data_IF_992751256247
#
_entry.id   IF_992751256247
#
_cell.length_a   1.000
_cell.length_b   1.000
_cell.length_c   1.000
_cell.angle_alpha   90.00
_cell.angle_beta   90.00
_cell.angle_gamma   90.00
#
_symmetry.space_group_name_H-M   'P 1'
#
loop_
_entity.id
_entity.type
_entity.pdbx_description
1 polymer ?
#
# COMPACT_ATOMS: atom_id res chain seq x y z
N UNK A 1 -6.79 -27.12 -25.96
CA UNK A 1 -6.25 -26.05 -25.53
C UNK A 1 -6.88 -25.63 -23.67
N UNK A 2 -5.83 -26.51 -23.10
CA UNK A 2 -5.87 -26.66 -21.55
C UNK A 2 -5.92 -25.46 -21.24
N UNK A 3 -6.44 -25.11 -20.08
CA UNK A 3 -6.45 -24.06 -18.86
C UNK A 3 -5.13 -23.72 -18.60
N UNK A 4 -4.20 -22.93 -18.68
CA UNK A 4 -3.10 -22.56 -17.85
C UNK A 4 -3.67 -22.49 -16.69
N UNK A 5 -3.14 -23.39 -15.73
CA UNK A 5 -3.19 -23.54 -14.01
C UNK A 5 -2.84 -22.06 -13.85
N UNK A 6 -2.97 -21.27 -13.88
CA UNK A 6 -2.16 -19.86 -13.09
C UNK A 6 -2.12 -20.18 -11.73
N UNK A 7 -0.98 -21.24 -11.50
CA UNK A 7 -0.44 -20.96 -9.82
C UNK A 7 -0.38 -19.75 -9.17
N UNK A 8 -1.21 -20.05 -8.00
CA UNK A 8 -1.32 -18.81 -6.72
C UNK A 8 -0.35 -19.07 -6.38
N UNK A 9 -0.20 -17.79 -6.23
CA UNK A 9 1.20 -17.08 -5.71
C UNK A 9 0.85 -16.42 -4.24
N UNK A 10 1.92 -16.30 -3.30
CA UNK A 10 2.14 -15.67 -2.51
C UNK A 10 2.60 -14.19 -2.85
N UNK A 11 1.70 -13.49 -2.18
CA UNK A 11 2.22 -11.93 -2.24
C UNK A 11 2.17 -11.67 -1.51
N UNK A 12 3.43 -11.51 -0.49
CA UNK A 12 3.71 -10.73 0.72
C UNK A 12 4.25 -9.10 0.84
N UNK A 13 3.13 -8.10 1.37
CA UNK A 13 3.83 -6.59 1.16
C UNK A 13 4.24 -6.43 2.43
N UNK A 14 5.42 -5.87 2.71
CA UNK A 14 6.09 -5.37 3.95
C UNK A 14 6.88 -4.06 3.64
N UNK A 15 7.40 -3.49 4.70
CA UNK A 15 8.62 -2.35 4.81
C UNK A 15 7.59 -0.98 4.17
N UNK A 16 6.55 -1.05 4.54
CA UNK A 16 5.76 0.54 4.37
C UNK A 16 6.37 1.70 4.93
N UNK A 17 6.99 2.91 3.93
CA UNK A 17 7.60 3.98 4.86
C UNK A 17 7.22 5.02 4.04
N UNK A 18 6.14 6.16 4.44
CA UNK A 18 5.93 7.41 3.96
C UNK A 18 6.74 8.15 4.22
N UNK A 19 7.18 9.35 3.67
CA UNK A 19 7.81 10.73 3.95
C UNK A 19 7.47 11.90 3.00
N UNK A 20 7.56 12.63 4.20
CA UNK A 20 6.91 13.84 3.98
C UNK A 20 5.89 14.36 3.89
N UNK A 21 4.70 13.49 4.55
CA UNK A 21 3.30 13.61 4.20
C UNK A 21 2.72 14.70 4.53
N UNK A 22 2.10 15.48 3.69
CA UNK A 22 0.89 16.72 4.17
C UNK A 22 -0.23 16.37 4.83
N UNK A 23 -0.58 16.58 5.62
CA UNK A 23 -2.30 17.05 6.02
C UNK A 23 -2.69 18.09 5.48
N UNK A 24 -4.13 17.92 4.72
CA UNK A 24 -4.87 18.79 4.45
C UNK A 24 -5.80 19.69 5.44
N UNK A 25 -5.03 19.55 6.67
CA UNK A 25 -5.85 20.31 7.56
C UNK A 25 -4.39 20.91 8.42
N UNK A 26 -5.07 21.63 9.61
CA UNK A 26 -4.11 22.49 10.29
C UNK A 26 -3.39 21.16 10.98
N UNK A 27 -2.15 20.93 10.70
CA UNK A 27 -1.24 20.24 11.25
C UNK A 27 -0.42 19.05 10.96
N UNK A 28 0.29 18.06 11.74
CA UNK A 28 0.69 16.72 11.14
C UNK A 28 -0.83 15.84 10.63
N UNK A 29 -0.14 14.76 9.77
CA UNK A 29 -0.81 13.91 9.15
C UNK A 29 -0.44 12.53 10.51
N UNK A 30 -2.09 12.55 10.52
CA UNK A 30 -2.25 10.61 11.32
C UNK A 30 -2.67 9.67 10.13
N UNK A 31 -1.55 9.60 9.70
CA UNK A 31 -1.66 8.36 8.85
C UNK A 31 -1.59 6.97 8.90
N UNK A 32 -2.37 6.42 7.66
CA UNK A 32 -2.33 4.73 6.99
C UNK A 32 -2.68 4.47 5.81
N UNK A 33 -2.25 3.37 5.86
CA UNK A 33 -2.52 2.90 4.44
C UNK A 33 -3.37 1.64 4.59
N UNK A 34 -4.18 1.66 3.14
CA UNK A 34 -5.21 0.75 2.79
C UNK A 34 -4.42 0.04 1.87
N UNK A 35 -4.76 -1.63 1.74
CA UNK A 35 -3.76 -2.31 0.97
C UNK A 35 -4.87 -3.40 -0.02
N UNK A 36 -4.98 -3.31 -1.29
CA UNK A 36 -6.03 -4.33 -2.52
C UNK A 36 -4.67 -4.74 -3.19
N UNK A 37 -5.37 -6.03 -3.16
CA UNK A 37 -4.57 -6.71 -4.77
C UNK A 37 -5.84 -7.33 -5.57
N UNK A 38 -6.11 -6.90 -6.79
CA UNK A 38 -6.95 -7.09 -7.94
C UNK A 38 -8.00 -6.33 -7.16
N UNK A 39 -9.55 -7.19 -7.27
CA UNK A 39 -10.24 -7.37 -6.13
C UNK A 39 -10.09 -7.03 -4.52
N UNK A 40 -9.18 -8.00 -4.14
CA UNK A 40 -9.28 -8.27 -2.41
C UNK A 40 -8.74 -7.03 -1.66
N UNK A 41 -9.16 -6.39 -0.68
CA UNK A 41 -8.93 -6.21 0.45
C UNK A 41 -8.21 -6.71 1.15
N UNK A 42 -6.85 -6.21 1.61
CA UNK A 42 -6.16 -7.19 2.25
C UNK A 42 -6.02 -6.57 3.58
N UNK A 43 -6.51 -5.58 4.16
CA UNK A 43 -6.61 -4.76 5.22
C UNK A 43 -6.11 -2.98 5.01
N UNK A 44 -5.92 -3.17 6.49
CA UNK A 44 -5.26 -1.30 6.50
C UNK A 44 -4.06 -1.47 7.75
N UNK A 45 -3.52 -0.63 7.47
CA UNK A 45 -2.27 -0.60 8.91
C UNK A 45 -3.02 0.09 9.68
N UNK A 46 -2.26 0.21 11.23
CA UNK A 46 -2.22 0.80 12.05
C UNK A 46 -2.35 2.75 11.66
N UNK A 47 -2.43 3.59 12.35
CA UNK A 47 -3.08 4.77 12.13
C UNK A 47 -1.47 5.52 13.12
N UNK A 48 -0.44 6.48 12.44
CA UNK A 48 0.50 6.80 12.97
C UNK A 48 0.07 8.42 13.25
N UNK A 49 -0.27 9.03 14.44
CA UNK A 49 -0.64 10.00 14.70
C UNK A 49 0.46 10.67 14.54
N UNK A 50 0.35 12.34 13.80
CA UNK A 50 1.06 13.80 14.14
C UNK A 50 2.26 13.14 13.32
N UNK A 51 2.46 11.95 12.47
CA UNK A 51 4.05 11.90 12.04
C UNK A 51 3.44 12.23 10.67
N UNK A 52 4.85 13.06 9.92
CA UNK A 52 4.82 12.94 8.54
C UNK A 52 5.88 12.03 7.67
N UNK A 53 6.55 11.41 8.40
CA UNK A 53 7.64 10.36 8.15
C UNK A 53 7.44 8.82 8.90
N UNK A 54 5.81 8.07 8.69
CA UNK A 54 5.50 6.98 9.82
C UNK A 54 6.13 5.56 9.11
N UNK A 55 6.35 4.65 9.81
CA UNK A 55 6.67 3.62 9.46
C UNK A 55 5.83 2.37 9.94
N UNK A 56 5.32 1.51 9.24
CA UNK A 56 4.41 0.41 9.90
C UNK A 56 5.34 -1.02 9.76
N UNK A 57 5.55 -1.81 10.45
CA UNK A 57 5.18 -2.77 11.00
C UNK A 57 4.67 -4.34 10.95
N UNK A 58 3.36 -3.64 10.09
CA UNK A 58 2.21 -4.44 9.16
C UNK A 58 2.66 -5.19 8.15
N UNK A 59 3.07 -6.47 7.44
CA UNK A 59 3.42 -7.02 6.71
C UNK A 59 1.77 -8.20 6.44
N UNK A 60 1.60 -7.60 5.01
CA UNK A 60 0.17 -8.15 4.48
C UNK A 60 0.14 -9.47 3.42
N UNK A 61 -0.11 -10.08 3.24
CA UNK A 61 -0.51 -11.75 2.59
C UNK A 61 -1.79 -12.10 2.02
N UNK A 62 -1.08 -12.20 0.96
CA UNK A 62 -2.37 -12.83 0.01
C UNK A 62 -1.86 -14.50 -0.87
N UNK A 63 -2.62 -15.17 -0.71
CA UNK A 63 -2.10 -16.46 -1.04
C UNK A 63 -3.02 -16.80 -2.73
N UNK A 64 -3.75 -16.19 -3.04
CA UNK A 64 -4.56 -15.95 -4.46
C UNK A 64 -4.20 -14.90 -5.47
N UNK A 65 -3.27 -14.45 -5.28
CA UNK A 65 -2.41 -13.13 -6.20
C UNK A 65 -1.61 -14.26 -7.34
N UNK A 66 -1.96 -13.47 -8.23
CA UNK A 66 -1.50 -13.79 -9.97
C UNK A 66 -0.60 -12.82 -10.36
N UNK A 67 0.75 -13.10 -11.00
CA UNK A 67 1.16 -12.42 -11.78
C UNK A 67 0.46 -11.19 -12.84
N UNK A 68 0.96 -9.98 -12.37
CA UNK A 68 0.05 -8.94 -13.27
C UNK A 68 -1.53 -8.46 -12.89
N UNK A 69 -1.60 -9.06 -11.38
CA UNK A 69 -2.76 -8.35 -11.03
C UNK A 69 -1.87 -7.10 -10.15
N UNK A 70 -3.25 -6.27 -10.00
CA UNK A 70 -2.56 -5.06 -10.10
C UNK A 70 -2.70 -4.69 -8.21
N UNK A 71 -1.80 -4.39 -7.31
CA UNK A 71 -1.70 -4.03 -6.01
C UNK A 71 -1.78 -2.38 -6.14
N UNK A 72 -2.47 -2.20 -5.12
CA UNK A 72 -3.21 -0.94 -5.04
C UNK A 72 -2.66 -0.05 -3.27
N UNK A 73 -2.33 0.60 -3.13
CA UNK A 73 -2.12 1.11 -1.91
C UNK A 73 -2.68 2.33 -1.73
N UNK A 74 -3.53 2.57 -1.07
CA UNK A 74 -4.10 3.93 -0.81
C UNK A 74 -3.48 4.83 0.65
N UNK A 75 -2.70 5.27 0.69
CA UNK A 75 -2.42 6.39 1.77
C UNK A 75 -3.67 7.30 2.27
N UNK A 76 -3.94 7.38 3.14
CA UNK A 76 -4.46 8.56 4.08
C UNK A 76 -4.09 9.30 4.88
N UNK A 77 -4.97 10.25 5.47
CA UNK A 77 -4.86 11.33 6.61
C UNK A 77 -5.93 11.13 7.41
N UNK A 78 -6.05 10.28 8.81
CA UNK A 78 -7.30 10.10 9.95
C UNK A 78 -7.69 11.42 9.85
N UNK A 79 -9.18 12.07 9.96
CA UNK A 79 -9.68 13.32 10.84
C UNK A 79 -11.01 12.89 10.97
N UNK A 80 -11.06 13.90 11.61
CA UNK A 80 -12.93 13.98 12.74
C UNK A 80 -13.52 14.06 11.29
N UNK A 81 -14.06 12.65 10.50
CA UNK A 81 -14.98 12.95 9.69
C UNK A 81 -14.86 11.88 8.61
N UNK A 82 -14.80 12.75 7.22
CA UNK A 82 -13.82 11.40 6.08
C UNK A 82 -12.13 11.61 6.14
N UNK A 83 -11.76 10.58 6.16
CA UNK A 83 -10.54 10.45 6.02
C UNK A 83 -10.34 11.05 4.57
N UNK A 84 -8.68 11.70 4.92
CA UNK A 84 -8.29 12.68 3.30
C UNK A 84 -7.42 11.62 2.85
N UNK A 85 -7.71 11.44 1.23
CA UNK A 85 -7.32 9.97 0.13
C UNK A 85 -5.86 11.36 0.25
N UNK A 86 -4.75 11.39 0.62
CA UNK A 86 -3.18 11.76 0.30
C UNK A 86 -2.78 10.92 -1.13
N UNK A 87 -3.06 10.16 -1.39
CA UNK A 87 -2.74 9.35 -2.63
C UNK A 87 -2.72 8.40 -3.08
N UNK A 88 -2.41 7.48 -4.23
CA UNK A 88 -2.79 5.95 -4.37
C UNK A 88 -1.66 5.28 -5.25
N UNK A 89 -1.02 4.55 -4.86
CA UNK A 89 0.20 4.34 -5.78
C UNK A 89 -0.56 2.85 -6.33
N UNK A 90 -0.41 2.03 -7.43
CA UNK A 90 -0.89 0.92 -8.30
C UNK A 90 0.34 0.82 -9.13
N UNK A 91 0.32 -0.73 -9.01
CA UNK A 91 1.69 -1.60 -9.44
C UNK A 91 1.01 -3.22 -10.47
N UNK A 92 1.55 -3.18 -11.46
CA UNK A 92 0.91 -4.84 -11.86
C UNK A 92 2.47 -5.58 -10.72
N UNK A 93 2.06 -6.82 -9.98
CA UNK A 93 2.81 -7.67 -9.52
C UNK A 93 3.68 -8.48 -10.64
N UNK A 94 4.89 -8.65 -10.15
CA UNK A 94 5.68 -9.51 -10.86
C UNK A 94 6.56 -9.97 -9.87
N UNK A 95 6.60 -11.62 -10.01
CA UNK A 95 7.41 -12.61 -9.49
C UNK A 95 8.88 -12.31 -8.87
N UNK A 96 9.24 -12.55 -7.91
CA UNK A 96 10.44 -12.16 -7.33
C UNK A 96 9.60 -10.83 -6.29
N UNK A 97 10.95 -10.84 -5.61
CA UNK A 97 10.82 -9.65 -4.52
C UNK A 97 11.34 -8.20 -5.19
N UNK A 98 10.44 -6.74 -4.90
CA UNK A 98 10.84 -5.97 -5.83
C UNK A 98 10.77 -4.93 -4.66
N UNK A 99 11.12 -3.72 -4.69
CA UNK A 99 10.89 -2.15 -3.94
C UNK A 99 11.05 -1.04 -4.67
N UNK A 100 9.63 -0.29 -4.54
CA UNK A 100 9.70 0.72 -5.32
C UNK A 100 9.46 1.55 -4.03
N UNK A 101 9.26 2.92 -4.62
CA UNK A 101 8.73 4.06 -4.49
C UNK A 101 7.68 5.11 -5.30
N UNK A 102 6.62 5.85 -4.86
CA UNK A 102 5.65 6.12 -5.30
C UNK A 102 5.42 7.60 -4.93
N UNK A 103 5.54 8.29 -5.58
CA UNK A 103 4.44 10.16 -5.17
C UNK A 103 3.63 10.26 -4.78
N UNK A 104 3.06 10.81 -4.00
CA UNK A 104 1.53 10.61 -3.64
C UNK A 104 0.79 12.21 -4.19
N UNK A 105 -0.12 12.37 -4.61
CA UNK A 105 -0.53 13.10 -5.07
C UNK A 105 -0.63 14.75 -4.62
N UNK A 106 -1.45 14.00 -2.94
CA UNK A 106 -0.79 15.38 -2.10
C UNK A 106 0.37 15.82 -1.54
N UNK A 107 1.28 14.93 -2.03
CA UNK A 107 2.71 15.57 -1.73
C UNK A 107 3.32 14.35 -0.59
N UNK A 108 4.62 14.34 -1.03
CA UNK A 108 5.54 13.00 0.01
C UNK A 108 5.45 11.78 -0.99
N UNK A 109 5.90 10.68 -0.37
CA UNK A 109 5.74 9.49 -0.78
C UNK A 109 5.58 8.47 -0.08
N UNK A 110 5.31 6.97 -0.66
CA UNK A 110 5.05 6.25 -0.09
C UNK A 110 6.64 4.83 -0.79
N UNK A 111 7.11 4.45 0.19
CA UNK A 111 8.19 3.24 0.09
C UNK A 111 7.76 1.97 0.74
N UNK A 112 7.75 0.92 -0.45
CA UNK A 112 7.25 -0.34 0.11
C UNK A 112 7.86 -1.41 -0.41
N UNK A 113 8.03 -3.02 -0.01
CA UNK A 113 8.71 -3.92 -0.76
C UNK A 113 7.95 -4.54 -0.89
N UNK A 114 7.70 -5.50 -2.25
CA UNK A 114 6.70 -6.80 -2.08
C UNK A 114 7.78 -7.82 -2.19
N UNK A 115 7.13 -9.55 -2.40
CA UNK A 115 7.58 -10.51 -2.75
C UNK A 115 6.86 -11.24 -3.53
N UNK A 116 6.34 -11.64 -4.49
CA UNK A 116 5.88 -12.66 -5.10
C UNK A 116 6.46 -14.06 -5.62
N UNK A 117 6.31 -15.03 -4.88
CA UNK A 117 6.60 -16.38 -5.17
C UNK A 117 5.33 -17.72 -4.86
#
# INVERSE_FOLDING_TARGET
>A
MYPTIMAEAQLKLFNLRASKLHSSTLGKPDAYVEVFCGSANLGETSVHNNNPNPWWEEDFTYFKARVNDVMMLKVYDQDFGLDDLLGVCQRQIKLGTHEHECYLEEGGSLRYTYTLG
#
